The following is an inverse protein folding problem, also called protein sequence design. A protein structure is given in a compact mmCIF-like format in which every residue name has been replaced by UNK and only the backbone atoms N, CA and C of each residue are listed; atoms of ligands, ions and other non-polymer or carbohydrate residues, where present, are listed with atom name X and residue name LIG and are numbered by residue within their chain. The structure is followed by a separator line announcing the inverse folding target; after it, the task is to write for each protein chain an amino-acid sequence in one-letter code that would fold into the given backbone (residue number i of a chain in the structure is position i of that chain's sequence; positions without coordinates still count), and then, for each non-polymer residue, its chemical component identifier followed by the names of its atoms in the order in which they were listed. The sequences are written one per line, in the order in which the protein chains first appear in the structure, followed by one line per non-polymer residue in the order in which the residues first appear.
data_IF_658724166857
#
_entry.id   IF_658724166857
#
_cell.length_a   1.000
_cell.length_b   1.000
_cell.length_c   1.000
_cell.angle_alpha   90.00
_cell.angle_beta   90.00
_cell.angle_gamma   90.00
#
_symmetry.space_group_name_H-M   'P 1'
#
loop_
_entity.id
_entity.type
_entity.pdbx_description
1 polymer ?
#
# COMPACT_ATOMS: atom_id res chain seq x y z
N UNK A 1 -1.12 -17.23 -18.15
CA UNK A 1 -1.90 -15.88 -17.85
C UNK A 1 -2.98 -16.33 -18.32
N UNK A 2 -4.21 -16.59 -17.42
CA UNK A 2 -5.40 -16.89 -17.55
C UNK A 2 -6.31 -16.37 -18.03
N UNK A 3 -7.34 -16.63 -18.85
CA UNK A 3 -8.03 -15.76 -19.49
C UNK A 3 -9.55 -15.47 -18.38
N UNK A 4 -9.90 -15.24 -17.68
CA UNK A 4 -10.82 -14.80 -16.63
C UNK A 4 -11.09 -14.04 -16.17
N UNK A 5 -10.59 -13.01 -16.99
CA UNK A 5 -10.66 -11.48 -16.96
C UNK A 5 -11.10 -10.42 -18.22
N UNK A 6 -12.40 -9.82 -18.16
CA UNK A 6 -12.61 -9.02 -20.06
C UNK A 6 -12.44 -8.09 -19.18
N UNK A 7 -11.89 -6.92 -20.22
CA UNK A 7 -11.67 -5.53 -20.15
C UNK A 7 -12.78 -5.06 -21.19
N UNK A 8 -13.71 -4.36 -20.27
CA UNK A 8 -14.25 -3.10 -21.28
C UNK A 8 -14.00 -2.47 -22.27
N UNK A 9 -14.63 -2.34 -23.22
CA UNK A 9 -14.93 -1.45 -24.50
C UNK A 9 -14.92 0.22 -24.49
N UNK A 10 -15.86 0.06 -23.39
CA UNK A 10 -16.78 1.57 -23.22
C UNK A 10 -15.49 2.41 -22.28
N UNK A 11 -15.20 3.51 -22.57
CA UNK A 11 -14.45 4.41 -21.50
C UNK A 11 -15.70 4.92 -20.32
N UNK A 12 -14.84 5.36 -19.20
CA UNK A 12 -15.91 6.04 -18.32
C UNK A 12 -15.24 6.92 -17.53
N UNK A 13 -16.19 8.28 -17.50
CA UNK A 13 -15.43 9.48 -16.87
C UNK A 13 -15.64 8.54 -15.16
N UNK A 14 -14.17 9.17 -14.41
CA UNK A 14 -14.47 8.85 -13.39
C UNK A 14 -13.69 10.02 -12.47
N UNK A 15 -14.23 10.45 -11.52
CA UNK A 15 -14.13 11.33 -10.85
C UNK A 15 -13.45 11.71 -9.57
N UNK A 16 -12.03 11.66 -9.36
CA UNK A 16 -11.76 11.52 -8.41
C UNK A 16 -11.66 12.63 -6.91
N UNK A 17 -12.57 13.33 -5.96
CA UNK A 17 -12.78 14.16 -5.80
C UNK A 17 -13.53 15.41 -6.59
N UNK A 18 -14.24 16.48 -6.78
CA UNK A 18 -14.07 17.98 -7.24
C UNK A 18 -13.48 18.40 -8.38
N UNK A 19 -12.24 17.58 -8.49
CA UNK A 19 -10.92 18.29 -9.55
C UNK A 19 -10.13 17.13 -10.71
N UNK A 20 -10.35 16.04 -10.12
CA UNK A 20 -9.67 14.96 -11.05
C UNK A 20 -10.25 13.92 -11.84
N UNK A 21 -10.28 14.30 -12.80
CA UNK A 21 -10.65 13.24 -13.73
C UNK A 21 -9.99 12.30 -14.61
N UNK A 22 -10.37 11.15 -14.58
CA UNK A 22 -10.11 9.90 -15.06
C UNK A 22 -10.32 8.97 -16.44
N UNK A 23 -10.28 8.67 -16.92
CA UNK A 23 -10.86 7.67 -17.64
C UNK A 23 -10.07 6.44 -17.83
N UNK A 24 -11.41 5.56 -17.38
CA UNK A 24 -11.49 3.98 -16.73
C UNK A 24 -12.20 3.13 -17.53
N UNK A 25 -12.08 1.51 -17.45
CA UNK A 25 -12.61 1.01 -18.53
C UNK A 25 -13.25 -0.44 -17.71
N UNK A 26 -14.71 -0.79 -17.49
CA UNK A 26 -14.57 -1.96 -16.17
C UNK A 26 -13.73 -3.23 -16.61
N UNK A 27 -13.39 -3.81 -15.42
CA UNK A 27 -13.13 -5.38 -15.86
C UNK A 27 -14.50 -5.91 -15.01
N UNK A 28 -14.37 -6.85 -16.24
CA UNK A 28 -15.65 -8.27 -15.82
C UNK A 28 -14.95 -9.62 -15.49
N UNK A 29 -15.49 -10.32 -14.70
CA UNK A 29 -15.74 -11.76 -14.59
C UNK A 29 -15.94 -12.21 -15.86
N UNK A 30 -15.01 -13.54 -16.17
CA UNK A 30 -15.68 -13.93 -17.60
C UNK A 30 -16.79 -15.19 -17.31
N UNK A 31 -16.70 -16.13 -15.97
CA UNK A 31 -17.69 -16.52 -15.55
C UNK A 31 -18.91 -16.39 -14.93
N UNK A 32 -19.18 -15.38 -14.47
CA UNK A 32 -20.21 -14.70 -13.72
C UNK A 32 -20.73 -13.02 -14.42
N UNK A 33 -19.62 -12.61 -15.21
CA UNK A 33 -19.92 -11.75 -16.06
C UNK A 33 -20.16 -10.34 -15.32
N UNK A 34 -20.22 -10.02 -13.97
CA UNK A 34 -20.47 -9.05 -13.37
C UNK A 34 -18.58 -8.35 -13.34
N UNK A 35 -18.72 -7.02 -12.84
CA UNK A 35 -17.92 -5.99 -12.86
C UNK A 35 -17.24 -5.93 -11.47
N UNK A 36 -15.85 -6.31 -11.86
CA UNK A 36 -15.05 -6.93 -10.58
C UNK A 36 -14.11 -5.88 -10.41
N UNK A 37 -14.19 -4.71 -11.09
CA UNK A 37 -12.98 -3.52 -11.07
C UNK A 37 -12.88 -2.88 -12.26
N UNK A 38 -12.17 -2.08 -12.67
CA UNK A 38 -11.75 -1.27 -13.79
C UNK A 38 -10.17 -1.21 -13.59
N UNK A 39 -9.85 -0.40 -15.09
CA UNK A 39 -8.75 -0.33 -15.64
C UNK A 39 -8.65 1.72 -15.46
N UNK A 40 -7.66 1.69 -15.28
CA UNK A 40 -7.53 4.00 -15.67
C UNK A 40 -6.80 3.58 -16.95
N UNK A 41 -7.52 4.11 -17.78
CA UNK A 41 -6.66 4.21 -19.35
C UNK A 41 -5.80 5.81 -19.22
N UNK A 42 -6.66 6.90 -18.59
CA UNK A 42 -6.15 8.34 -18.51
C UNK A 42 -6.10 8.40 -17.45
N UNK A 43 -4.37 8.89 -16.41
CA UNK A 43 -4.95 9.65 -15.21
C UNK A 43 -4.06 10.86 -15.49
N UNK A 44 -4.35 11.61 -14.34
CA UNK A 44 -3.64 12.79 -13.97
C UNK A 44 -2.12 12.48 -13.42
N UNK A 45 -0.92 13.10 -13.34
CA UNK A 45 0.51 13.12 -13.12
C UNK A 45 0.50 12.30 -11.57
N UNK A 46 -0.33 12.40 -10.91
CA UNK A 46 -0.45 11.95 -9.35
C UNK A 46 -0.74 10.72 -9.11
N UNK A 47 -1.16 10.20 -10.11
CA UNK A 47 -2.03 8.64 -10.33
C UNK A 47 -1.37 8.44 -11.26
N UNK A 48 -0.26 8.51 -11.80
CA UNK A 48 0.28 7.70 -12.67
C UNK A 48 0.61 6.49 -12.92
N UNK A 49 0.66 5.79 -11.24
CA UNK A 49 1.14 4.53 -10.76
C UNK A 49 -0.02 3.42 -10.87
N UNK A 50 -1.53 3.90 -11.35
CA UNK A 50 -2.41 3.61 -11.23
C UNK A 50 -2.61 2.78 -12.52
N UNK A 51 -2.02 3.93 -13.71
CA UNK A 51 -2.71 4.33 -15.17
C UNK A 51 -2.16 2.42 -15.31
N UNK A 52 -3.15 1.72 -16.19
CA UNK A 52 -3.03 0.47 -17.31
C UNK A 52 -3.06 -0.55 -15.79
N UNK A 53 -2.95 -0.20 -14.91
CA UNK A 53 -3.41 -1.30 -13.34
C UNK A 53 -4.17 -1.71 -13.59
N UNK A 54 -4.44 -3.12 -12.95
CA UNK A 54 -5.83 -3.85 -12.84
C UNK A 54 -6.78 -3.19 -11.47
N UNK A 55 -7.35 -2.51 -11.51
CA UNK A 55 -7.79 -1.78 -10.20
C UNK A 55 -9.14 -2.72 -9.88
N UNK A 56 -8.93 -3.76 -8.62
CA UNK A 56 -10.20 -5.00 -8.41
C UNK A 56 -10.74 -4.21 -7.48
N UNK A 57 -12.40 -4.51 -7.27
CA UNK A 57 -13.29 -3.94 -5.70
C UNK A 57 -13.07 -5.06 -5.01
N UNK A 58 -12.72 -4.35 -3.71
CA UNK A 58 -12.69 -5.14 -2.78
C UNK A 58 -13.70 -5.91 -2.03
N UNK A 59 -14.62 -5.02 -2.25
CA UNK A 59 -16.38 -5.31 -2.56
C UNK A 59 -16.83 -6.62 -2.67
N UNK A 60 -15.85 -6.89 -4.27
CA UNK A 60 -16.65 -8.01 -5.16
C UNK A 60 -15.47 -8.77 -5.45
N UNK A 61 -14.78 -8.95 -4.49
CA UNK A 61 -13.55 -10.01 -4.49
C UNK A 61 -13.16 -10.09 -3.66
N UNK A 62 -12.87 -12.08 -3.58
CA UNK A 62 -12.32 -12.85 -1.61
C UNK A 62 -10.59 -13.04 -2.40
N UNK A 63 -9.85 -13.01 -1.23
CA UNK A 63 -8.35 -13.47 -1.18
C UNK A 63 -8.66 -14.19 -0.27
N UNK A 64 -7.60 -15.28 -1.05
CA UNK A 64 -7.21 -16.90 0.12
C UNK A 64 -6.02 -16.86 -0.01
N UNK A 65 -5.20 -16.93 1.26
CA UNK A 65 -4.09 -16.91 1.47
C UNK A 65 -3.79 -18.40 1.41
N UNK A 66 -2.85 -19.08 0.62
CA UNK A 66 -2.33 -20.46 0.88
C UNK A 66 -1.23 -20.92 2.16
N UNK A 67 -1.83 -21.61 3.20
CA UNK A 67 -0.39 -21.41 4.26
C UNK A 67 0.46 -23.01 3.67
N UNK A 68 1.56 -22.37 4.63
CA UNK A 68 2.94 -23.28 4.51
C UNK A 68 2.79 -24.52 5.88
N UNK A 69 3.45 -25.41 5.66
CA UNK A 69 3.42 -26.42 6.63
C UNK A 69 4.04 -25.58 7.79
N UNK A 70 4.85 -24.65 8.21
CA UNK A 70 5.53 -24.08 8.84
C UNK A 70 4.72 -22.73 9.98
N UNK A 71 3.57 -22.18 8.71
CA UNK A 71 2.48 -21.02 9.31
C UNK A 71 1.41 -22.11 10.56
N UNK A 72 2.23 -21.72 11.54
CA UNK A 72 0.64 -22.17 12.50
C UNK A 72 -0.24 -20.65 12.03
N UNK A 73 -1.44 -21.11 11.72
CA UNK A 73 -2.55 -20.64 11.28
C UNK A 73 -2.73 -19.53 12.69
N UNK A 74 -2.69 -18.01 12.68
CA UNK A 74 -3.32 -17.24 13.45
C UNK A 74 -4.26 -17.31 13.49
N UNK A 75 -4.91 -18.17 14.56
CA UNK A 75 -6.14 -18.57 14.84
C UNK A 75 -6.95 -17.02 14.57
N UNK A 76 -7.96 -17.43 13.49
CA UNK A 76 -8.68 -16.42 13.31
C UNK A 76 -8.45 -14.56 13.50
N UNK A 77 -7.23 -14.17 12.96
CA UNK A 77 -6.41 -12.79 13.54
C UNK A 77 -7.25 -12.14 13.23
N UNK A 78 -7.79 -11.47 14.29
CA UNK A 78 -8.47 -10.26 14.45
C UNK A 78 -8.23 -9.04 13.49
N UNK A 79 -9.72 -9.38 12.38
CA UNK A 79 -10.07 -8.77 11.22
C UNK A 79 -8.68 -7.73 10.99
N UNK A 80 -7.67 -8.24 10.20
CA UNK A 80 -6.84 -7.29 9.73
C UNK A 80 -6.85 -7.07 8.88
N UNK A 81 -7.34 -5.81 8.38
CA UNK A 81 -7.42 -5.35 7.35
C UNK A 81 -6.49 -5.28 6.08
N UNK A 82 -6.46 -5.88 4.87
CA UNK A 82 -5.57 -6.06 4.24
C UNK A 82 -4.74 -5.07 3.56
N UNK A 83 -3.21 -4.67 3.73
CA UNK A 83 -2.62 -3.35 3.97
C UNK A 83 -3.02 -2.84 2.12
N UNK A 84 -3.48 -1.88 1.86
CA UNK A 84 -4.10 -1.27 1.03
C UNK A 84 -3.39 -0.06 0.19
N UNK A 85 -3.07 0.23 -0.79
CA UNK A 85 -1.96 0.90 -2.05
C UNK A 85 -1.87 2.54 -0.69
N UNK A 86 -3.12 3.22 0.00
CA UNK A 86 -3.51 3.98 0.51
C UNK A 86 -2.59 4.25 2.14
N UNK A 87 -2.52 3.06 2.29
CA UNK A 87 -2.17 2.81 3.68
C UNK A 87 -0.39 2.87 3.44
N UNK A 88 0.10 2.35 2.30
CA UNK A 88 2.01 3.17 2.36
C UNK A 88 2.10 4.27 2.79
N UNK A 89 1.70 4.97 2.30
CA UNK A 89 1.94 6.52 2.82
C UNK A 89 2.44 6.63 4.07
N UNK A 90 0.96 6.38 4.66
CA UNK A 90 1.21 6.54 6.18
C UNK A 90 1.92 5.47 7.01
N UNK A 91 2.43 4.27 6.51
CA UNK A 91 3.83 3.40 6.94
C UNK A 91 5.28 4.39 6.60
N UNK A 92 5.45 4.55 5.10
CA UNK A 92 6.26 5.62 4.86
C UNK A 92 6.63 6.46 5.65
N UNK A 93 5.58 7.63 5.70
CA UNK A 93 5.76 8.48 6.70
C UNK A 93 6.30 8.39 8.46
N UNK A 94 5.39 7.54 9.32
CA UNK A 94 5.62 6.77 10.17
C UNK A 94 6.98 6.34 10.31
N UNK A 95 7.60 5.78 9.79
CA UNK A 95 8.99 4.91 9.49
C UNK A 95 10.04 5.80 9.71
N UNK A 96 9.76 7.36 8.57
CA UNK A 96 10.13 8.60 8.39
C UNK A 96 10.54 9.35 9.67
N UNK A 97 9.37 9.76 10.10
CA UNK A 97 9.02 10.15 12.00
C UNK A 97 10.07 9.33 12.72
N UNK A 98 9.87 8.24 12.80
CA UNK A 98 10.86 7.15 14.02
C UNK A 98 12.21 7.12 13.73
N UNK A 99 12.78 7.00 12.45
CA UNK A 99 14.17 7.15 11.80
C UNK A 99 14.50 8.53 12.44
N UNK A 100 14.09 9.93 12.78
CA UNK A 100 14.19 10.73 13.07
C UNK A 100 14.44 10.90 14.31
N UNK A 101 13.39 10.27 15.35
CA UNK A 101 13.37 9.61 16.89
C UNK A 101 14.67 8.94 17.16
N UNK A 102 15.12 8.00 16.45
CA UNK A 102 16.05 7.65 16.68
C UNK A 102 17.43 8.11 16.45
N UNK A 103 17.41 8.57 15.60
CA UNK A 103 19.27 9.12 15.07
C UNK A 103 19.09 10.53 16.14
N UNK A 104 17.85 11.63 16.64
CA UNK A 104 18.06 11.92 18.01
C UNK A 104 18.71 11.33 18.77
N UNK A 105 18.18 10.18 19.18
CA UNK A 105 18.28 9.49 20.65
C UNK A 105 20.13 9.20 20.44
N UNK A 106 20.67 8.31 19.39
CA UNK A 106 21.73 8.55 18.86
C UNK A 106 23.00 9.19 18.83
N UNK A 107 22.16 10.94 18.55
CA UNK A 107 23.21 11.40 18.54
C UNK A 107 23.45 11.84 20.25
N UNK A 108 22.37 11.91 20.91
CA UNK A 108 22.16 12.05 22.50
C UNK A 108 23.08 11.58 22.92
N UNK A 109 22.93 10.16 22.83
CA UNK A 109 24.21 9.25 23.30
C UNK A 109 25.63 9.56 23.46
N UNK A 110 26.21 10.18 21.66
CA UNK A 110 27.50 10.35 21.89
C UNK A 110 27.85 11.61 22.75
N UNK A 111 27.29 12.61 22.54
CA UNK A 111 27.28 13.53 23.71
C UNK A 111 27.65 13.06 24.74
N UNK A 112 26.35 12.29 25.53
CA UNK A 112 26.59 11.69 26.93
C UNK A 112 28.13 10.66 27.04
N UNK A 113 28.65 10.26 25.93
CA UNK A 113 29.65 9.08 25.81
C UNK A 113 30.83 9.83 25.65
N UNK A 114 31.15 11.28 24.86
CA UNK A 114 32.29 11.97 25.05
C UNK A 114 32.72 12.59 26.05
N UNK A 115 31.31 12.65 26.81
CA UNK A 115 31.45 13.92 28.18
C UNK A 115 32.01 12.62 29.36
N UNK A 116 31.28 11.44 28.82
CA UNK A 116 31.81 10.50 30.19
C UNK A 116 33.38 9.66 29.76
N UNK A 117 33.95 10.22 28.58
CA UNK A 117 35.29 9.92 28.27
C UNK A 117 36.53 10.99 28.78
N UNK A 118 36.10 12.43 28.79
CA UNK A 118 36.45 13.63 29.24
C UNK A 118 36.50 13.09 30.53
N UNK A 119 35.78 13.19 31.82
CA UNK A 119 35.94 12.64 32.85
C UNK A 119 36.90 12.03 33.63
N UNK A 120 37.01 11.00 32.56
CA UNK A 120 37.52 9.38 32.99
C UNK A 120 39.38 9.91 32.42
N UNK A 121 39.54 11.04 31.83
CA UNK A 121 41.22 11.80 31.05
C UNK A 121 41.24 12.26 32.53
N UNK A 122 40.86 12.82 33.03
CA UNK A 122 41.07 14.19 34.62
C UNK A 122 41.42 13.52 35.35
N UNK A 123 41.25 12.13 36.00
CA UNK A 123 41.90 11.26 37.18
C UNK A 123 43.39 10.86 37.07
#
# INVERSE_FOLDING_TARGET
VTDNVLVGKENRLFEIGKRCVCLTVDLMCRGCRAVIGMVYTSTPKTMDHKRFTFCLSVADIDSYVLGSASQTLAAEGSKEQPVTLEYRGVVEQQLTEMKMLVMSMAQRLEKIEVGLQEDCDDI
#
